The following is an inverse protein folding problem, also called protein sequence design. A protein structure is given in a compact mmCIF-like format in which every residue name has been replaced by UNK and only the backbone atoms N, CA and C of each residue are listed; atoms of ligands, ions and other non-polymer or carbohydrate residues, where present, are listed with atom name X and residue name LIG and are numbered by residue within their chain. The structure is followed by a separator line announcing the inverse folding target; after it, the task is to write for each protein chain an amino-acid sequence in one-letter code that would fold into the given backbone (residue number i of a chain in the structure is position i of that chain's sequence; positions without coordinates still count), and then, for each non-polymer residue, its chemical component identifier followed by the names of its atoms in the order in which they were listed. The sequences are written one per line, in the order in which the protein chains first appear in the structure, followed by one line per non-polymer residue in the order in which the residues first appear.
data_IF_941981777140
#
_entry.id   IF_941981777140
#
_cell.length_a   1.000
_cell.length_b   1.000
_cell.length_c   1.000
_cell.angle_alpha   90.00
_cell.angle_beta   90.00
_cell.angle_gamma   90.00
#
_symmetry.space_group_name_H-M   'P 1'
#
loop_
_entity.id
_entity.type
_entity.pdbx_description
1 polymer ?
#
# COMPACT_ATOMS: atom_id res chain seq x y z
N UNK A 1 -86.65 37.34 23.85
CA UNK A 1 -85.73 37.50 25.74
C UNK A 1 -84.36 38.06 25.14
N UNK A 2 -84.31 39.69 24.74
CA UNK A 2 -84.44 40.49 25.36
C UNK A 2 -83.21 40.81 25.99
N UNK A 3 -82.21 41.69 26.56
CA UNK A 3 -81.90 42.85 25.72
C UNK A 3 -80.87 43.70 26.17
N UNK A 4 -79.79 44.44 25.88
CA UNK A 4 -79.06 45.55 26.61
C UNK A 4 -79.96 46.41 26.58
N UNK A 5 -79.15 48.04 27.28
CA UNK A 5 -78.08 48.58 27.91
C UNK A 5 -78.45 49.20 28.89
N UNK A 6 -77.95 49.47 29.68
CA UNK A 6 -77.41 50.85 30.42
C UNK A 6 -75.83 51.33 31.34
N UNK A 7 -75.31 52.32 30.61
CA UNK A 7 -75.01 53.48 30.59
C UNK A 7 -75.08 54.43 31.89
N UNK A 8 -73.84 55.15 31.87
CA UNK A 8 -73.64 56.77 32.26
C UNK A 8 -73.32 56.63 34.30
N UNK A 9 -72.57 56.98 34.64
CA UNK A 9 -71.25 58.09 34.63
C UNK A 9 -71.04 58.67 35.39
N UNK A 10 -70.27 59.57 36.22
CA UNK A 10 -68.55 60.11 36.76
C UNK A 10 -68.95 60.38 38.22
N UNK A 11 -67.07 60.62 38.27
CA UNK A 11 -67.08 61.78 39.18
C UNK A 11 -65.92 61.41 40.41
N UNK A 12 -64.67 62.27 40.23
CA UNK A 12 -64.03 62.75 41.01
C UNK A 12 -63.79 62.46 42.60
N UNK A 13 -62.60 62.28 42.82
CA UNK A 13 -60.89 63.36 42.94
C UNK A 13 -60.18 62.99 43.93
N UNK A 14 -58.71 63.21 43.55
CA UNK A 14 -57.99 63.62 44.45
C UNK A 14 -56.06 63.29 43.55
N UNK A 15 -55.86 64.03 43.74
CA UNK A 15 -54.19 64.56 43.38
C UNK A 15 -53.44 64.30 44.43
N UNK A 16 -52.67 63.61 44.25
CA UNK A 16 -50.99 64.19 44.95
C UNK A 16 -50.29 63.65 43.82
N UNK A 17 -49.48 64.84 43.52
CA UNK A 17 -48.28 65.43 42.83
C UNK A 17 -46.73 65.16 43.88
N UNK A 18 -45.54 64.50 43.94
CA UNK A 18 -44.87 64.40 44.54
C UNK A 18 -43.87 63.09 43.65
N UNK A 19 -42.99 62.86 43.62
CA UNK A 19 -41.57 63.29 43.44
C UNK A 19 -40.84 62.85 41.98
N UNK A 20 -40.18 63.45 41.82
CA UNK A 20 -39.15 63.19 40.81
C UNK A 20 -37.93 61.85 41.17
N UNK A 21 -38.22 61.03 40.53
CA UNK A 21 -36.14 59.80 40.09
C UNK A 21 -36.57 59.38 38.52
N UNK A 22 -36.13 59.75 38.29
CA UNK A 22 -35.69 58.76 36.97
C UNK A 22 -34.93 57.80 36.70
N UNK A 23 -35.84 56.53 36.67
CA UNK A 23 -34.86 54.99 36.77
C UNK A 23 -34.93 54.97 35.14
N UNK A 24 -33.52 55.31 34.50
CA UNK A 24 -32.88 54.57 32.85
C UNK A 24 -33.81 52.95 32.75
N UNK A 25 -34.76 53.07 32.04
CA UNK A 25 -34.49 51.68 31.21
C UNK A 25 -33.31 51.16 30.80
N UNK A 26 -32.56 50.23 31.44
CA UNK A 26 -31.86 49.24 30.80
C UNK A 26 -31.66 49.04 29.77
N UNK A 27 -30.50 49.39 28.69
CA UNK A 27 -30.83 48.96 27.10
C UNK A 27 -30.24 47.71 26.68
N UNK A 28 -31.14 46.81 26.52
CA UNK A 28 -30.77 45.64 25.54
C UNK A 28 -29.42 45.31 25.10
N UNK A 29 -28.56 45.16 25.77
CA UNK A 29 -27.26 44.91 24.86
C UNK A 29 -27.40 43.77 23.90
N UNK A 30 -27.27 44.01 22.59
CA UNK A 30 -27.15 43.03 22.02
C UNK A 30 -26.25 41.90 21.81
N UNK A 31 -26.51 40.73 22.14
CA UNK A 31 -25.72 39.42 21.74
C UNK A 31 -24.21 39.61 20.59
N UNK A 32 -23.08 39.95 21.40
CA UNK A 32 -22.33 39.93 20.42
C UNK A 32 -22.20 38.74 19.68
N UNK A 33 -21.68 39.17 18.99
CA UNK A 33 -21.28 37.86 17.71
C UNK A 33 -19.67 37.25 18.47
N UNK A 34 -19.97 35.51 19.00
CA UNK A 34 -18.61 35.52 19.42
C UNK A 34 -17.54 35.68 18.67
N UNK A 35 -16.55 36.60 19.11
CA UNK A 35 -15.23 36.20 18.63
C UNK A 35 -14.83 35.30 18.66
N UNK A 36 -14.36 34.76 17.14
CA UNK A 36 -13.28 33.54 17.66
C UNK A 36 -12.26 34.03 18.54
N UNK A 37 -11.93 32.52 19.28
CA UNK A 37 -10.73 32.72 20.20
C UNK A 37 -9.52 33.55 19.48
N UNK A 38 -9.18 34.34 19.79
CA UNK A 38 -7.74 35.20 19.77
C UNK A 38 -6.56 33.92 20.15
N UNK A 39 -5.59 33.70 19.19
CA UNK A 39 -4.44 32.21 19.75
C UNK A 39 -4.35 32.25 20.78
N UNK A 40 -4.78 30.63 20.82
CA UNK A 40 -4.05 29.91 22.17
C UNK A 40 -2.80 30.06 22.50
N UNK A 41 -2.23 30.07 23.47
CA UNK A 41 -0.76 30.00 23.54
C UNK A 41 -0.01 28.91 23.02
N UNK A 42 1.28 29.04 21.95
CA UNK A 42 1.76 27.78 21.54
C UNK A 42 2.07 26.56 22.60
N UNK A 43 2.55 26.90 23.68
CA UNK A 43 2.58 25.91 24.69
C UNK A 43 1.63 24.66 24.79
N UNK A 44 -0.11 25.78 24.94
CA UNK A 44 -0.97 24.95 25.25
C UNK A 44 -1.31 24.22 23.46
N UNK A 45 -1.27 24.46 22.56
CA UNK A 45 -1.12 23.81 21.57
C UNK A 45 -0.59 22.67 21.41
N UNK A 46 0.92 22.43 21.91
CA UNK A 46 1.79 21.54 21.65
C UNK A 46 1.63 20.63 22.84
N UNK A 47 0.98 20.87 23.76
CA UNK A 47 0.37 19.85 24.94
C UNK A 47 -0.75 19.35 24.70
N UNK A 48 -2.00 20.21 23.73
CA UNK A 48 -2.92 19.13 23.05
C UNK A 48 -2.53 18.05 22.69
N UNK A 49 -1.67 18.62 21.54
CA UNK A 49 -1.25 17.60 20.21
C UNK A 49 -0.80 16.58 21.29
N UNK A 50 0.45 16.65 22.42
CA UNK A 50 0.66 15.58 22.77
C UNK A 50 0.15 14.66 23.62
N UNK A 51 -0.07 15.38 24.47
CA UNK A 51 -1.93 14.73 24.85
C UNK A 51 -2.91 13.97 24.51
N UNK A 52 -3.34 14.69 23.18
CA UNK A 52 -4.14 13.28 22.14
C UNK A 52 -3.57 12.00 21.62
N UNK A 53 -2.64 12.73 21.16
CA UNK A 53 -1.28 11.80 20.30
C UNK A 53 -0.92 10.14 21.14
N UNK A 54 -0.79 10.83 22.62
CA UNK A 54 -0.70 9.78 23.61
C UNK A 54 -1.77 8.87 24.04
N UNK A 55 -2.48 9.65 24.08
CA UNK A 55 -4.40 8.68 24.25
C UNK A 55 -4.66 8.03 22.80
N UNK A 56 -4.74 8.28 21.79
CA UNK A 56 -4.75 7.58 20.68
C UNK A 56 -3.95 6.46 20.53
N UNK A 57 -2.35 6.75 21.03
CA UNK A 57 -1.05 5.58 20.75
C UNK A 57 -1.87 4.50 21.75
N UNK A 58 -2.19 4.83 22.92
CA UNK A 58 -2.58 4.10 24.08
C UNK A 58 -4.20 3.24 23.92
N UNK A 59 -4.75 3.97 23.45
CA UNK A 59 -6.17 3.25 22.92
C UNK A 59 -6.10 2.51 21.59
N UNK A 60 -5.20 2.79 20.59
CA UNK A 60 -4.50 1.75 19.59
C UNK A 60 -3.69 0.17 19.87
N UNK A 61 -3.01 0.48 21.00
CA UNK A 61 -2.28 -0.81 21.33
C UNK A 61 -3.24 -1.51 22.92
N UNK A 62 -4.04 -1.13 23.47
CA UNK A 62 -5.38 -1.67 24.20
C UNK A 62 -6.29 -2.59 23.20
N UNK A 63 -6.05 -1.85 21.97
CA UNK A 63 -7.29 -2.24 21.02
C UNK A 63 -6.53 -3.71 20.52
N UNK A 64 -6.92 -4.86 20.97
CA UNK A 64 -6.34 -6.30 20.72
C UNK A 64 -6.64 -6.80 19.23
N UNK A 65 -7.73 -6.33 18.66
CA UNK A 65 -7.75 -6.68 17.32
C UNK A 65 -7.57 -5.57 16.38
N UNK A 66 -7.35 -4.19 16.93
CA UNK A 66 -6.76 -3.64 15.88
C UNK A 66 -5.08 -4.00 15.89
N UNK A 67 -4.48 -4.23 16.77
CA UNK A 67 -3.16 -4.22 16.85
C UNK A 67 -3.23 -5.73 16.28
N UNK A 68 -3.55 -7.04 15.88
CA UNK A 68 -3.53 -7.82 15.35
C UNK A 68 -3.62 -8.27 13.64
N UNK A 69 -4.85 -7.09 13.41
CA UNK A 69 -4.89 -6.63 12.14
C UNK A 69 -3.84 -5.99 11.25
N UNK A 70 -3.51 -5.61 12.46
CA UNK A 70 -1.90 -3.69 11.78
C UNK A 70 -1.11 -4.37 11.84
N UNK A 71 -0.58 -5.14 12.99
CA UNK A 71 0.36 -5.91 12.98
C UNK A 71 1.08 -7.27 12.73
N UNK A 72 0.11 -7.93 13.71
CA UNK A 72 0.01 -9.72 12.96
C UNK A 72 -0.30 -10.05 11.83
N UNK A 73 -1.05 -9.28 11.34
CA UNK A 73 -1.83 -10.24 10.19
C UNK A 73 -0.86 -9.72 8.93
N UNK A 74 -0.48 -8.76 8.46
CA UNK A 74 0.75 -8.95 7.38
C UNK A 74 2.14 -9.59 7.91
N UNK A 75 2.17 -10.35 9.10
CA UNK A 75 3.37 -10.98 9.45
C UNK A 75 2.97 -12.43 8.89
N UNK A 76 1.73 -12.84 8.89
CA UNK A 76 1.33 -14.19 8.93
C UNK A 76 1.50 -13.97 7.21
N UNK A 77 0.85 -13.12 6.73
CA UNK A 77 1.10 -13.05 5.14
C UNK A 77 2.46 -13.27 4.55
N UNK A 78 3.02 -12.42 5.39
CA UNK A 78 4.80 -12.49 5.24
C UNK A 78 5.14 -14.08 5.37
N UNK A 79 5.03 -14.78 6.29
CA UNK A 79 4.97 -16.25 6.33
C UNK A 79 4.47 -17.20 5.89
N UNK A 80 2.92 -17.06 5.46
CA UNK A 80 2.50 -17.90 4.17
C UNK A 80 2.77 -17.60 3.03
N UNK A 81 3.17 -16.58 2.65
CA UNK A 81 3.56 -16.17 0.79
C UNK A 81 5.17 -16.68 0.76
N UNK A 82 6.14 -16.20 1.84
CA UNK A 82 7.25 -16.76 2.05
C UNK A 82 7.74 -17.75 1.85
N UNK A 83 6.82 -18.45 2.76
CA UNK A 83 6.91 -20.67 2.62
C UNK A 83 6.47 -21.23 1.67
N UNK A 84 4.70 -20.36 0.87
CA UNK A 84 4.98 -20.86 -0.34
C UNK A 84 5.43 -20.30 -1.67
N UNK A 85 5.58 -19.39 -1.34
CA UNK A 85 6.21 -18.82 -2.79
C UNK A 85 7.79 -19.20 -2.70
N UNK A 86 8.65 -19.73 -2.27
CA UNK A 86 9.82 -20.40 -2.40
C UNK A 86 10.17 -21.63 -3.02
N UNK A 87 9.49 -21.71 -4.13
CA UNK A 87 9.68 -22.45 -5.10
C UNK A 87 8.49 -22.39 -6.25
N UNK A 88 8.01 -21.05 -6.24
CA UNK A 88 7.00 -20.57 -7.71
C UNK A 88 7.56 -19.12 -8.47
N UNK A 89 8.32 -19.94 -9.38
CA UNK A 89 8.18 -18.97 -10.74
C UNK A 89 7.09 -18.44 -11.68
N UNK A 90 7.47 -17.56 -12.51
CA UNK A 90 6.69 -17.19 -13.83
C UNK A 90 7.30 -18.21 -14.87
N UNK A 91 6.43 -18.93 -15.56
CA UNK A 91 6.84 -20.10 -16.74
C UNK A 91 8.14 -19.45 -17.79
N UNK A 92 8.16 -18.27 -17.73
CA UNK A 92 9.03 -17.76 -18.82
C UNK A 92 10.41 -17.66 -18.41
N UNK A 93 11.43 -18.37 -18.73
CA UNK A 93 12.44 -18.04 -19.00
C UNK A 93 13.89 -17.75 -19.95
N UNK A 94 14.76 -16.80 -19.42
CA UNK A 94 15.87 -16.35 -20.58
C UNK A 94 16.85 -17.30 -20.55
N UNK A 95 17.11 -17.59 -21.57
CA UNK A 95 18.17 -18.38 -22.13
C UNK A 95 19.26 -18.62 -22.82
N UNK A 96 20.27 -18.26 -22.48
CA UNK A 96 21.68 -17.43 -23.46
C UNK A 96 22.39 -18.97 -24.07
N UNK A 97 22.51 -18.71 -25.22
CA UNK A 97 23.21 -19.76 -25.85
C UNK A 97 24.76 -19.57 -26.44
N UNK A 98 25.81 -19.79 -25.53
CA UNK A 98 27.34 -19.84 -25.73
C UNK A 98 27.75 -20.66 -26.91
N UNK A 99 27.92 -19.75 -27.86
CA UNK A 99 28.51 -20.29 -29.21
C UNK A 99 27.78 -21.30 -30.25
N UNK A 100 28.27 -21.95 -31.03
CA UNK A 100 27.13 -22.78 -31.52
C UNK A 100 26.48 -23.89 -31.08
N UNK A 101 25.34 -23.55 -30.84
CA UNK A 101 24.49 -25.13 -30.24
C UNK A 101 23.57 -25.55 -31.33
N UNK A 102 24.84 -26.35 -32.05
CA UNK A 102 23.65 -27.39 -32.93
C UNK A 102 22.07 -27.58 -32.82
N UNK A 103 21.96 -28.39 -31.69
CA UNK A 103 21.13 -28.97 -30.90
C UNK A 103 19.71 -27.81 -31.19
N UNK A 104 20.09 -26.29 -30.53
CA UNK A 104 18.59 -25.50 -30.70
C UNK A 104 18.66 -25.24 -32.38
N UNK A 105 19.95 -25.14 -32.68
CA UNK A 105 19.75 -24.38 -34.36
C UNK A 105 18.96 -25.32 -35.29
N UNK A 106 18.58 -26.59 -34.71
CA UNK A 106 18.37 -27.88 -35.64
C UNK A 106 16.55 -27.96 -35.77
N UNK A 107 15.96 -27.02 -34.48
CA UNK A 107 14.98 -26.78 -34.02
C UNK A 107 14.46 -25.98 -35.23
N UNK A 108 14.00 -25.66 -35.94
CA UNK A 108 13.60 -25.40 -37.11
C UNK A 108 11.48 -24.96 -37.22
N UNK A 109 11.26 -23.95 -37.91
CA UNK A 109 9.43 -24.37 -37.82
C UNK A 109 9.05 -24.78 -36.57
N UNK A 110 7.59 -24.84 -36.63
CA UNK A 110 6.48 -24.73 -35.64
C UNK A 110 7.34 -24.88 -34.44
N UNK A 111 8.36 -25.80 -34.25
CA UNK A 111 8.99 -26.27 -32.74
C UNK A 111 9.56 -24.70 -32.35
N UNK A 112 10.06 -24.02 -32.54
CA UNK A 112 10.97 -22.82 -32.46
C UNK A 112 10.06 -21.90 -32.00
N UNK A 113 8.80 -21.37 -33.15
CA UNK A 113 8.18 -20.65 -32.11
C UNK A 113 6.98 -20.79 -31.18
N UNK A 114 7.11 -22.35 -30.92
CA UNK A 114 6.05 -22.82 -29.37
C UNK A 114 7.80 -22.41 -28.14
N UNK A 115 9.22 -22.93 -28.57
CA UNK A 115 10.03 -22.68 -27.73
C UNK A 115 10.13 -20.77 -27.22
N UNK A 116 9.78 -20.11 -28.59
CA UNK A 116 10.00 -18.56 -28.21
C UNK A 116 8.93 -18.52 -27.20
N UNK A 117 7.69 -18.81 -26.96
CA UNK A 117 6.82 -18.57 -26.21
C UNK A 117 6.67 -18.80 -25.12
N UNK A 118 7.77 -19.80 -24.12
CA UNK A 118 8.03 -20.06 -23.13
C UNK A 118 9.72 -19.56 -22.83
N UNK A 119 10.29 -19.43 -24.08
CA UNK A 119 12.49 -18.76 -23.80
C UNK A 119 12.11 -17.56 -24.35
N UNK A 120 12.87 -16.73 -23.77
CA UNK A 120 13.70 -16.19 -24.40
C UNK A 120 14.66 -16.35 -24.98
N UNK A 121 15.17 -16.98 -26.45
CA UNK A 121 16.47 -16.96 -26.89
C UNK A 121 17.65 -15.94 -26.82
N UNK A 122 19.00 -15.74 -26.28
CA UNK A 122 19.79 -14.82 -26.93
C UNK A 122 21.00 -15.60 -27.58
N UNK A 123 22.04 -14.84 -27.57
CA UNK A 123 23.41 -15.61 -27.94
C UNK A 123 24.35 -14.60 -27.61
N UNK A 124 25.09 -15.36 -27.24
CA UNK A 124 26.36 -15.29 -26.67
C UNK A 124 28.04 -15.64 -27.08
N UNK A 125 29.18 -14.92 -27.37
CA UNK A 125 30.62 -15.82 -27.64
C UNK A 125 31.48 -15.46 -26.33
N UNK A 126 30.93 -15.22 -25.26
CA UNK A 126 31.47 -14.85 -23.92
C UNK A 126 30.93 -15.61 -22.57
N UNK A 127 31.59 -16.92 -22.00
CA UNK A 127 30.77 -18.19 -21.40
C UNK A 127 31.12 -17.14 -20.14
N UNK A 128 32.14 -16.49 -19.54
CA UNK A 128 32.57 -16.30 -18.19
C UNK A 128 31.65 -15.22 -18.09
N UNK A 129 30.88 -14.29 -18.91
CA UNK A 129 29.82 -13.15 -19.11
C UNK A 129 28.73 -13.36 -18.38
N UNK A 130 28.13 -14.73 -19.76
CA UNK A 130 26.65 -15.19 -19.34
C UNK A 130 26.68 -15.74 -18.14
N UNK A 131 27.89 -16.68 -17.61
CA UNK A 131 27.84 -17.52 -16.10
C UNK A 131 27.40 -16.11 -15.23
N UNK A 132 28.34 -14.91 -15.38
CA UNK A 132 28.10 -13.88 -14.50
C UNK A 132 26.62 -13.13 -14.34
N UNK A 133 26.12 -13.32 -15.43
CA UNK A 133 24.26 -13.08 -15.56
C UNK A 133 23.99 -14.29 -15.26
N UNK A 134 24.21 -15.36 -15.10
CA UNK A 134 23.00 -16.35 -14.47
C UNK A 134 23.40 -15.92 -12.83
N UNK A 135 24.43 -15.59 -12.33
CA UNK A 135 24.96 -15.77 -10.99
C UNK A 135 24.42 -14.34 -10.59
N UNK A 136 24.04 -13.91 -11.52
CA UNK A 136 23.02 -12.24 -10.84
C UNK A 136 21.49 -12.13 -11.33
N UNK A 137 21.15 -13.33 -11.58
CA UNK A 137 19.82 -13.57 -12.03
C UNK A 137 19.10 -12.84 -13.27
N UNK A 138 20.48 -12.16 -14.09
CA UNK A 138 19.64 -11.56 -15.46
C UNK A 138 19.14 -12.58 -16.67
N UNK A 139 19.77 -13.64 -16.51
CA UNK A 139 19.32 -14.90 -17.16
C UNK A 139 19.48 -15.97 -16.11
N UNK A 140 18.03 -16.99 -16.67
CA UNK A 140 17.60 -18.22 -15.99
C UNK A 140 18.59 -19.39 -16.07
N UNK A 141 19.14 -19.72 -17.25
CA UNK A 141 20.17 -20.28 -17.71
C UNK A 141 20.67 -20.17 -18.69
N UNK A 142 22.33 -20.33 -18.94
CA UNK A 142 23.42 -20.66 -20.52
C UNK A 142 23.14 -22.08 -20.67
N UNK A 143 22.95 -22.36 -22.42
CA UNK A 143 23.55 -23.79 -22.55
C UNK A 143 24.81 -23.54 -23.83
N UNK A 144 25.60 -24.73 -23.95
CA UNK A 144 26.56 -24.64 -24.07
C UNK A 144 26.82 -26.22 -25.31
N UNK A 145 27.25 -26.30 -25.83
CA UNK A 145 27.53 -27.74 -26.24
C UNK A 145 28.98 -27.66 -26.91
N UNK A 146 29.74 -28.48 -26.03
CA UNK A 146 30.55 -29.46 -26.07
C UNK A 146 31.11 -29.62 -27.53
N UNK A 147 32.62 -29.95 -27.96
CA UNK A 147 33.21 -30.55 -28.86
C UNK A 147 32.33 -32.05 -29.30
N UNK A 148 32.47 -32.95 -28.15
CA UNK A 148 32.14 -33.69 -28.00
C UNK A 148 30.17 -33.91 -28.71
N UNK A 149 29.64 -33.30 -28.21
CA UNK A 149 28.41 -33.25 -28.74
C UNK A 149 27.91 -33.24 -27.37
N UNK A 150 28.54 -32.67 -26.40
CA UNK A 150 27.63 -33.22 -24.87
C UNK A 150 27.13 -31.67 -24.75
N UNK A 151 26.09 -31.52 -24.06
CA UNK A 151 24.85 -30.35 -23.38
C UNK A 151 25.25 -29.77 -22.17
N UNK A 152 26.34 -29.13 -22.48
CA UNK A 152 26.25 -28.45 -20.72
C UNK A 152 25.05 -27.55 -20.29
N UNK A 153 23.76 -27.48 -19.69
CA UNK A 153 23.04 -27.18 -19.14
C UNK A 153 23.49 -26.02 -17.98
N UNK A 154 23.79 -24.72 -17.68
CA UNK A 154 24.60 -24.06 -16.56
C UNK A 154 22.86 -23.54 -15.99
N UNK A 155 22.02 -23.71 -15.07
CA UNK A 155 21.13 -23.15 -14.53
C UNK A 155 20.83 -22.63 -13.32
N UNK A 156 20.22 -21.43 -13.10
CA UNK A 156 19.89 -20.86 -11.61
C UNK A 156 19.02 -21.97 -11.34
N UNK A 157 18.99 -22.39 -10.10
CA UNK A 157 18.45 -22.86 -8.93
C UNK A 157 17.14 -21.64 -7.75
N UNK A 158 17.40 -20.52 -8.41
CA UNK A 158 16.95 -19.09 -7.52
C UNK A 158 15.45 -19.38 -7.68
N UNK A 159 14.56 -20.20 -9.07
CA UNK A 159 13.77 -20.04 -9.16
C UNK A 159 13.61 -21.51 -9.60
N UNK A 160 12.49 -22.54 -8.75
CA UNK A 160 12.54 -23.84 -9.06
C UNK A 160 11.73 -23.95 -10.20
N UNK A 161 10.70 -23.25 -10.54
CA UNK A 161 10.14 -23.73 -11.52
C UNK A 161 10.80 -23.26 -13.05
N UNK A 162 11.58 -22.06 -13.14
CA UNK A 162 11.48 -21.82 -14.19
C UNK A 162 12.99 -23.20 -14.14
N UNK A 163 13.68 -23.58 -13.41
CA UNK A 163 14.70 -24.34 -13.69
C UNK A 163 14.45 -25.56 -13.86
N UNK A 164 12.83 -26.20 -13.73
CA UNK A 164 12.32 -26.98 -13.92
C UNK A 164 11.94 -27.28 -15.29
N UNK A 165 11.34 -26.08 -15.92
CA UNK A 165 10.50 -25.68 -17.38
C UNK A 165 12.16 -25.80 -18.18
N UNK A 166 13.15 -24.85 -17.88
CA UNK A 166 14.62 -25.19 -18.68
C UNK A 166 14.74 -26.37 -18.69
N UNK A 167 15.09 -26.90 -17.99
CA UNK A 167 15.18 -28.33 -17.90
C UNK A 167 15.14 -29.36 -18.45
N UNK A 168 13.36 -29.56 -18.08
CA UNK A 168 12.43 -29.95 -19.42
C UNK A 168 12.35 -29.99 -20.87
N UNK A 169 12.36 -28.56 -20.90
CA UNK A 169 12.59 -28.23 -22.73
C UNK A 169 13.91 -28.75 -23.36
N UNK A 170 15.62 -28.44 -22.68
CA UNK A 170 16.13 -28.88 -23.26
C UNK A 170 16.46 -30.71 -23.18
N UNK A 171 15.91 -31.21 -22.10
CA UNK A 171 15.85 -32.59 -21.83
C UNK A 171 14.80 -33.09 -23.20
N UNK A 172 13.73 -32.26 -23.36
CA UNK A 172 12.61 -32.76 -24.11
C UNK A 172 13.49 -32.66 -25.81
N UNK A 173 14.23 -31.83 -25.79
CA UNK A 173 15.08 -31.24 -27.27
C UNK A 173 15.91 -32.28 -27.52
N UNK A 174 16.87 -32.76 -26.01
CA UNK A 174 17.64 -33.92 -26.64
C UNK A 174 17.31 -35.11 -26.64
N UNK A 175 16.35 -35.62 -25.83
CA UNK A 175 15.72 -36.44 -26.35
C UNK A 175 15.21 -36.80 -27.77
N UNK A 176 14.40 -35.95 -28.03
CA UNK A 176 13.90 -35.58 -30.23
C UNK A 176 14.91 -35.61 -30.98
N UNK A 177 16.34 -35.19 -30.40
CA UNK A 177 17.59 -35.05 -31.20
C UNK A 177 18.33 -36.50 -31.38
N UNK A 178 18.27 -37.32 -29.97
CA UNK A 178 18.81 -38.59 -30.25
C UNK A 178 17.90 -39.54 -30.80
N UNK A 179 16.19 -39.20 -30.97
CA UNK A 179 15.44 -40.46 -30.98
C UNK A 179 15.50 -39.85 -32.47
N UNK A 180 15.96 -38.70 -33.33
CA UNK A 180 15.69 -39.13 -35.11
C UNK A 180 17.40 -39.31 -35.22
N UNK A 181 18.17 -39.37 -34.60
CA UNK A 181 19.48 -40.05 -34.56
C UNK A 181 19.68 -41.26 -34.67
N UNK A 182 18.47 -42.52 -34.88
CA UNK A 182 18.58 -43.89 -34.84
C UNK A 182 19.77 -44.13 -35.32
N UNK A 183 20.09 -45.84 -34.36
CA UNK A 183 21.29 -46.81 -34.47
C UNK A 183 22.55 -46.85 -34.17
N UNK A 184 22.84 -45.06 -33.71
CA UNK A 184 23.71 -44.90 -32.90
C UNK A 184 23.97 -44.42 -31.14
N UNK A 185 25.37 -45.19 -30.25
CA UNK A 185 24.78 -44.23 -29.31
C UNK A 185 24.59 -42.88 -28.69
N UNK A 186 23.76 -42.61 -27.64
CA UNK A 186 23.45 -41.19 -27.90
C UNK A 186 24.41 -40.35 -27.96
N UNK A 187 23.80 -39.16 -29.14
CA UNK A 187 24.92 -37.80 -29.75
C UNK A 187 24.90 -36.84 -28.51
N UNK A 188 23.86 -36.70 -28.11
CA UNK A 188 23.85 -35.85 -26.90
C UNK A 188 23.63 -36.33 -25.46
N UNK A 189 24.19 -35.94 -24.49
CA UNK A 189 24.11 -36.23 -23.36
C UNK A 189 23.77 -34.77 -22.59
N UNK A 190 22.91 -34.86 -21.50
CA UNK A 190 22.27 -33.28 -20.71
C UNK A 190 23.50 -33.56 -19.81
N UNK A 191 24.58 -32.38 -19.57
CA UNK A 191 25.17 -32.31 -17.86
C UNK A 191 24.62 -30.71 -17.43
N UNK A 192 23.74 -30.90 -16.85
CA UNK A 192 22.59 -30.17 -16.61
C UNK A 192 23.67 -29.93 -14.58
N UNK A 193 23.95 -28.44 -14.51
CA UNK A 193 24.99 -28.60 -13.32
C UNK A 193 24.44 -27.36 -12.95
N UNK A 194 23.80 -27.34 -11.51
CA UNK A 194 23.58 -25.85 -10.86
C UNK A 194 24.44 -24.93 -10.54
N UNK A 195 24.15 -23.88 -11.14
CA UNK A 195 24.51 -22.41 -10.51
C UNK A 195 24.35 -22.09 -9.02
N UNK A 196 25.19 -21.21 -8.34
CA UNK A 196 24.62 -20.30 -7.19
C UNK A 196 23.84 -19.42 -7.93
N UNK A 197 22.97 -19.01 -7.59
CA UNK A 197 22.26 -17.93 -8.23
C UNK A 197 22.43 -16.61 -7.19
N UNK A 198 22.60 -15.52 -6.84
CA UNK A 198 22.47 -14.62 -6.31
C UNK A 198 21.31 -14.11 -6.64
N UNK A 199 20.40 -14.14 -7.02
CA UNK A 199 18.96 -13.47 -7.74
C UNK A 199 18.46 -13.13 -6.56
N UNK A 200 17.52 -12.46 -6.48
CA UNK A 200 16.52 -11.49 -5.62
C UNK A 200 15.08 -13.14 -5.88
N UNK A 201 15.59 -14.22 -4.63
CA UNK A 201 14.21 -14.90 -4.58
C UNK A 201 12.81 -13.99 -4.66
N UNK A 202 11.93 -14.61 -5.17
CA UNK A 202 10.67 -13.97 -4.80
C UNK A 202 9.87 -13.21 -4.13
N UNK A 203 10.40 -13.49 -2.46
CA UNK A 203 10.16 -12.65 -1.09
C UNK A 203 10.97 -11.59 -1.63
N UNK A 204 11.77 -10.82 -2.56
CA UNK A 204 12.50 -9.59 -2.56
C UNK A 204 11.31 -8.84 -3.08
N UNK A 205 10.50 -9.36 -4.37
CA UNK A 205 9.58 -8.35 -5.11
C UNK A 205 8.42 -8.75 -4.21
N UNK A 206 8.11 -9.60 -3.34
CA UNK A 206 6.64 -9.31 -2.91
C UNK A 206 6.50 -8.93 -1.64
N UNK A 207 7.74 -8.64 -0.64
CA UNK A 207 8.09 -8.15 0.74
C UNK A 207 7.81 -6.67 0.76
N UNK A 208 8.60 -5.65 -0.40
CA UNK A 208 8.21 -4.66 -0.42
C UNK A 208 6.56 -4.61 -0.99
N UNK A 209 5.78 -5.13 -1.86
CA UNK A 209 4.34 -5.33 -1.65
C UNK A 209 3.44 -5.99 -1.18
N UNK A 210 3.80 -6.80 0.02
CA UNK A 210 2.86 -7.01 0.99
C UNK A 210 3.11 -5.90 2.06
N UNK A 211 4.09 -5.38 2.12
CA UNK A 211 4.66 -4.27 2.98
C UNK A 211 4.10 -3.01 2.63
N UNK A 212 3.90 -2.34 1.60
CA UNK A 212 2.87 -1.48 1.32
C UNK A 212 1.56 -1.82 1.05
N UNK A 213 0.81 -3.25 0.70
CA UNK A 213 -0.45 -3.69 1.22
C UNK A 213 -0.80 -3.50 2.52
N UNK A 214 0.07 -3.64 3.60
CA UNK A 214 -0.30 -3.79 5.09
C UNK A 214 -0.40 -2.28 5.64
N UNK A 215 0.21 -1.21 4.85
CA UNK A 215 0.28 0.27 5.31
C UNK A 215 -0.77 0.77 4.71
N UNK A 216 -1.24 0.31 3.62
CA UNK A 216 -2.52 0.69 3.14
C UNK A 216 -4.12 0.29 3.94
N UNK A 217 -3.63 -0.92 4.35
CA UNK A 217 -5.22 -1.49 4.54
C UNK A 217 -5.04 -1.08 6.16
N UNK A 218 -3.91 -0.92 7.02
CA UNK A 218 -3.84 -0.16 8.49
C UNK A 218 -4.35 1.10 8.64
N UNK A 219 -3.90 2.30 7.54
CA UNK A 219 -4.10 3.28 7.41
C UNK A 219 -5.54 3.44 6.66
N UNK A 220 -6.14 3.10 5.55
CA UNK A 220 -7.92 2.62 5.85
C UNK A 220 -8.13 2.48 6.51
N UNK A 221 -8.36 1.57 7.24
CA UNK A 221 -9.45 0.69 8.43
C UNK A 221 -9.51 1.81 9.76
N UNK A 222 -8.13 2.13 10.10
CA UNK A 222 -7.48 3.10 11.26
C UNK A 222 -8.15 4.35 11.20
N UNK A 223 -8.28 4.79 9.54
CA UNK A 223 -8.93 6.22 9.88
C UNK A 223 -11.02 6.42 9.63
N UNK A 224 -10.89 5.06 8.82
CA UNK A 224 -12.47 4.62 8.49
C UNK A 224 -13.59 4.31 9.43
N UNK A 225 -12.70 3.64 10.73
CA UNK A 225 -13.19 3.11 12.12
C UNK A 225 -13.27 4.22 12.99
N UNK A 226 -12.14 5.48 13.13
CA UNK A 226 -12.08 6.17 13.73
C UNK A 226 -13.01 7.02 13.96
N UNK A 227 -12.96 7.40 12.18
CA UNK A 227 -14.51 8.59 12.18
C UNK A 227 -15.54 8.08 12.05
N UNK A 228 -16.09 6.95 12.37
CA UNK A 228 -17.38 6.50 12.86
C UNK A 228 -17.79 6.08 14.03
N UNK A 229 -16.67 5.84 14.89
CA UNK A 229 -16.44 5.63 16.03
C UNK A 229 -16.65 6.65 16.81
N UNK A 230 -15.65 7.52 16.15
CA UNK A 230 -16.08 8.75 17.15
C UNK A 230 -17.43 9.63 16.82
N UNK A 231 -18.10 9.50 16.04
CA UNK A 231 -19.54 10.32 15.44
C UNK A 231 -20.42 9.23 16.33
N UNK A 232 -20.43 7.98 16.48
CA UNK A 232 -21.48 7.13 17.22
C UNK A 232 -21.49 7.24 18.70
N UNK A 233 -19.98 7.45 18.93
CA UNK A 233 -19.57 8.06 20.84
C UNK A 233 -19.83 9.16 21.06
N UNK A 234 -20.16 10.13 20.03
CA UNK A 234 -20.31 11.58 20.42
C UNK A 234 -19.17 12.18 20.52
N UNK A 235 -17.92 12.04 20.65
CA UNK A 235 -16.98 12.72 20.69
C UNK A 235 -16.47 13.34 19.68
N UNK A 236 -16.99 13.43 18.52
CA UNK A 236 -16.81 14.55 17.89
C UNK A 236 -17.35 15.44 18.26
N UNK A 237 -18.72 16.15 19.03
CA UNK A 237 -19.52 16.86 19.46
C UNK A 237 -18.86 17.00 20.97
N UNK A 238 -18.02 16.08 21.62
CA UNK A 238 -16.78 16.68 22.49
C UNK A 238 -15.81 17.25 22.28
N UNK A 239 -15.08 17.10 21.66
CA UNK A 239 -14.08 17.71 20.80
C UNK A 239 -13.96 19.06 19.75
N UNK A 240 -15.43 19.16 19.38
CA UNK A 240 -16.34 20.96 18.94
C UNK A 240 -15.98 22.06 20.41
N UNK A 241 -16.73 21.03 21.08
CA UNK A 241 -16.82 21.88 22.54
C UNK A 241 -15.73 22.06 23.30
N UNK A 242 -14.41 21.10 23.25
CA UNK A 242 -13.43 21.38 23.89
C UNK A 242 -12.49 22.52 23.88
N UNK A 243 -11.78 23.15 24.50
CA UNK A 243 -10.88 24.16 24.23
C UNK A 243 -9.55 24.01 23.34
N UNK A 244 -9.54 22.87 22.32
CA UNK A 244 -8.56 22.74 21.43
C UNK A 244 -8.82 22.75 19.90
N UNK A 245 -7.61 22.83 19.31
CA UNK A 245 -8.07 23.00 18.02
C UNK A 245 -7.80 22.08 17.06
N UNK A 246 -9.07 22.47 15.96
CA UNK A 246 -9.33 21.51 15.15
C UNK A 246 -7.92 21.00 14.52
N UNK A 247 -7.01 21.32 14.16
CA UNK A 247 -5.97 21.23 13.74
C UNK A 247 -5.02 20.60 14.45
N UNK A 248 -5.08 20.64 16.01
CA UNK A 248 -4.31 19.65 16.53
C UNK A 248 -5.09 18.69 16.43
N UNK A 249 -6.21 18.15 16.90
CA UNK A 249 -6.93 16.69 16.39
C UNK A 249 -6.34 16.15 15.43
N UNK A 250 -6.61 16.75 14.02
CA UNK A 250 -5.98 16.50 13.00
C UNK A 250 -4.59 15.81 12.80
N UNK A 251 -3.45 16.88 13.32
CA UNK A 251 -2.40 16.83 13.39
C UNK A 251 -2.04 15.37 14.11
N UNK A 252 -2.12 15.19 15.36
CA UNK A 252 -2.22 14.46 16.10
C UNK A 252 -3.10 13.01 15.84
N UNK A 253 -3.66 13.12 15.35
CA UNK A 253 -4.53 11.98 14.37
C UNK A 253 -3.30 11.59 13.67
N UNK A 254 -3.01 12.13 12.61
CA UNK A 254 -1.89 11.79 11.44
C UNK A 254 -0.34 11.72 11.72
N UNK A 255 -0.14 12.06 12.98
CA UNK A 255 1.26 11.40 13.89
C UNK A 255 1.00 10.54 14.40
N UNK A 256 -0.26 10.33 14.66
CA UNK A 256 -0.41 8.62 15.52
C UNK A 256 -0.91 7.47 14.56
N UNK A 257 -1.06 7.82 13.09
CA UNK A 257 -1.30 7.12 12.16
C UNK A 257 0.07 6.55 11.73
N UNK A 258 1.02 7.60 11.14
CA UNK A 258 2.17 7.83 10.84
C UNK A 258 2.98 7.15 11.50
N UNK A 259 2.90 7.21 13.06
CA UNK A 259 4.16 6.35 13.93
C UNK A 259 3.55 4.88 13.86
N UNK A 260 2.03 4.58 13.78
CA UNK A 260 1.44 3.24 13.74
C UNK A 260 2.32 2.47 12.29
N UNK A 261 2.60 3.23 11.47
CA UNK A 261 2.65 2.50 9.86
C UNK A 261 4.26 2.52 10.14
N UNK A 262 4.92 3.72 10.67
CA UNK A 262 6.38 3.50 10.65
C UNK A 262 6.64 2.33 11.82
N UNK A 263 6.45 2.15 12.46
CA UNK A 263 6.65 0.73 13.48
C UNK A 263 5.96 -0.42 13.17
N UNK A 264 4.86 -0.64 12.22
CA UNK A 264 4.34 -1.20 11.50
C UNK A 264 5.53 -1.92 10.40
N UNK A 265 5.78 -1.19 9.69
CA UNK A 265 7.10 -1.34 8.77
C UNK A 265 8.17 -1.65 9.32
N UNK A 266 9.15 -0.97 10.86
CA UNK A 266 10.10 -1.41 11.09
C UNK A 266 10.02 -3.10 11.28
N UNK A 267 8.78 -3.34 12.06
CA UNK A 267 8.84 -4.69 12.50
C UNK A 267 8.24 -5.76 11.47
N UNK A 268 8.06 -4.89 10.25
CA UNK A 268 7.98 -5.72 9.18
C UNK A 268 9.45 -5.52 8.58
N UNK A 269 10.50 -4.86 8.36
CA UNK A 269 11.41 -4.82 7.71
C UNK A 269 12.73 -5.81 8.39
N UNK A 270 11.94 -5.79 10.09
CA UNK A 270 13.08 -6.76 11.12
C UNK A 270 12.86 -8.23 10.68
N UNK A 271 11.58 -8.03 9.95
CA UNK A 271 11.55 -9.90 10.09
C UNK A 271 12.16 -10.35 9.09
N UNK A 272 11.43 -9.51 7.93
CA UNK A 272 11.33 -9.74 6.57
C UNK A 272 13.42 -10.06 6.25
N UNK A 273 14.37 -9.20 7.13
CA UNK A 273 15.00 -9.44 6.71
C UNK A 273 16.27 -10.39 7.73
N UNK A 274 15.36 -11.28 8.29
CA UNK A 274 15.75 -12.65 8.84
C UNK A 274 16.36 -13.43 7.95
N UNK A 275 16.88 -14.58 8.46
CA UNK A 275 17.87 -14.80 7.09
C UNK A 275 16.75 -16.55 6.50
N UNK A 276 15.76 -16.28 7.28
CA UNK A 276 14.24 -17.63 6.99
C UNK A 276 13.62 -16.56 5.82
N UNK A 277 13.66 -15.33 5.37
CA UNK A 277 12.76 -14.38 4.30
C UNK A 277 13.97 -13.93 3.52
N UNK A 278 15.45 -13.94 4.27
CA UNK A 278 16.39 -13.65 3.32
C UNK A 278 16.15 -11.97 2.47
N UNK A 279 15.13 -11.05 2.78
CA UNK A 279 15.34 -10.01 1.99
C UNK A 279 17.00 -8.95 2.49
N UNK A 280 17.66 -8.33 1.93
CA UNK A 280 18.68 -7.79 1.21
C UNK A 280 18.41 -6.25 1.38
N UNK A 281 18.16 -5.93 1.94
CA UNK A 281 18.14 -4.23 1.68
C UNK A 281 19.38 -3.66 0.74
N UNK A 282 18.62 -2.73 0.18
CA UNK A 282 19.91 -1.54 -0.67
C UNK A 282 20.07 -0.72 0.50
N UNK A 283 21.54 0.33 -0.14
CA UNK A 283 21.99 1.17 0.69
C UNK A 283 20.74 2.51 0.71
N UNK A 284 20.09 2.53 0.10
CA UNK A 284 18.94 3.47 0.09
C UNK A 284 17.45 2.65 1.09
N UNK A 285 17.52 2.20 1.09
CA UNK A 285 15.96 1.24 2.26
C UNK A 285 15.53 2.42 2.74
N UNK A 286 15.93 3.51 3.35
CA UNK A 286 15.78 4.81 4.42
C UNK A 286 14.81 5.28 3.66
N UNK A 287 14.49 5.23 2.40
CA UNK A 287 13.94 6.34 2.00
C UNK A 287 12.56 5.58 1.94
N UNK A 288 12.07 4.42 2.50
CA UNK A 288 10.54 4.01 2.89
C UNK A 288 10.47 4.56 4.19
N UNK A 289 10.78 5.36 4.70
CA UNK A 289 10.43 6.05 5.51
C UNK A 289 9.93 7.37 5.33
N UNK A 290 9.95 8.10 4.76
CA UNK A 290 9.45 9.33 4.26
C UNK A 290 8.34 8.78 3.27
N UNK A 291 8.40 7.89 2.41
CA UNK A 291 7.25 7.10 1.14
C UNK A 291 5.88 6.70 2.13
N UNK A 292 6.31 6.02 3.28
CA UNK A 292 5.51 5.12 3.98
C UNK A 292 4.50 6.37 5.00
N UNK A 293 5.09 7.55 4.64
CA UNK A 293 4.96 9.00 5.74
C UNK A 293 3.60 9.58 4.54
N UNK A 294 4.13 9.46 3.13
CA UNK A 294 3.10 10.49 2.15
C UNK A 294 1.96 8.82 2.15
N UNK A 295 2.57 7.58 2.01
CA UNK A 295 1.55 6.69 2.18
C UNK A 295 0.38 6.52 2.88
N UNK A 296 1.03 6.79 4.12
CA UNK A 296 -0.12 6.91 5.41
C UNK A 296 -1.38 7.87 5.49
N UNK A 297 -0.76 9.48 5.04
CA UNK A 297 -1.55 10.25 4.51
C UNK A 297 -1.96 9.69 3.25
N UNK A 298 -1.90 9.52 2.09
CA UNK A 298 -2.94 9.57 0.65
C UNK A 298 -4.11 8.31 1.01
N UNK A 299 -3.83 7.10 1.85
CA UNK A 299 -4.66 5.69 2.20
C UNK A 299 -5.34 6.32 3.55
N UNK A 300 -4.77 7.25 4.36
CA UNK A 300 -5.58 7.56 5.39
C UNK A 300 -6.89 8.76 4.75
N UNK A 301 -7.02 9.59 3.74
CA UNK A 301 -8.34 9.94 2.87
C UNK A 301 -8.90 9.16 2.25
N UNK A 302 -8.85 8.27 1.87
CA UNK A 302 -9.65 6.70 1.52
C UNK A 302 -10.44 6.54 2.90
N UNK A 303 -9.35 6.58 3.90
CA UNK A 303 -10.53 5.94 4.80
C UNK A 303 -11.41 7.00 5.23
N UNK A 304 -10.89 7.95 5.60
CA UNK A 304 -11.76 9.39 5.65
C UNK A 304 -13.15 9.75 4.68
N UNK A 305 -12.86 9.13 3.41
CA UNK A 305 -13.86 9.20 2.21
C UNK A 305 -15.14 7.84 3.20
N UNK A 306 -14.09 6.86 2.98
CA UNK A 306 -15.00 6.14 3.63
C UNK A 306 -16.05 5.93 5.05
N UNK A 307 -15.50 6.38 5.81
CA UNK A 307 -15.82 6.88 6.61
C UNK A 307 -17.11 8.07 6.76
N UNK A 308 -16.85 9.40 6.11
CA UNK A 308 -17.89 9.74 5.61
C UNK A 308 -19.45 9.45 5.11
N UNK A 309 -18.84 8.60 4.52
CA UNK A 309 -19.82 8.52 4.15
C UNK A 309 -20.45 6.98 4.23
N UNK A 310 -20.07 6.42 5.23
CA UNK A 310 -20.44 5.32 6.25
C UNK A 310 -21.19 5.63 7.71
N UNK A 311 -22.57 4.91 7.83
CA UNK A 311 -23.30 4.81 9.30
C UNK A 311 -23.40 4.02 10.25
N UNK A 312 -22.71 2.87 9.91
CA UNK A 312 -21.55 2.45 10.72
C UNK A 312 -20.59 1.67 11.09
N UNK A 313 -19.71 0.97 11.49
CA UNK A 313 -18.30 0.65 11.41
C UNK A 313 -18.21 -0.75 10.59
N UNK A 314 -19.81 -1.50 10.67
CA UNK A 314 -19.38 -2.28 9.94
C UNK A 314 -19.41 -1.98 8.44
N UNK A 315 -20.39 -0.81 7.97
CA UNK A 315 -20.22 -0.52 6.92
C UNK A 315 -19.17 0.37 6.36
N UNK A 316 -18.28 1.03 7.25
CA UNK A 316 -17.33 1.73 6.64
C UNK A 316 -16.27 0.51 7.06
N UNK A 317 -15.50 -0.33 7.61
CA UNK A 317 -15.09 -1.68 7.43
C UNK A 317 -15.64 -2.28 5.68
N UNK A 318 -17.03 -2.23 5.42
CA UNK A 318 -17.21 -2.93 4.09
C UNK A 318 -16.57 -2.21 2.91
N UNK A 319 -17.17 -0.91 2.94
CA UNK A 319 -16.95 -0.40 2.08
C UNK A 319 -15.09 0.17 2.16
N UNK A 320 -14.66 0.43 2.91
CA UNK A 320 -13.10 -0.34 3.15
C UNK A 320 -12.48 -1.11 2.53
N UNK A 321 -12.96 -2.02 2.45
CA UNK A 321 -12.70 -3.39 1.87
C UNK A 321 -12.91 -3.65 0.46
N UNK A 322 -14.12 -3.04 -0.14
CA UNK A 322 -14.65 -2.64 -0.96
C UNK A 322 -13.79 -2.22 -2.24
N UNK A 323 -12.80 -1.43 -1.51
CA UNK A 323 -11.92 0.04 -2.35
C UNK A 323 -10.28 -0.66 -2.08
N UNK A 324 -9.70 -1.34 -1.14
CA UNK A 324 -8.74 -2.14 -0.67
C UNK A 324 -8.40 -2.79 -1.19
N UNK A 325 -9.23 -3.95 -1.91
CA UNK A 325 -8.99 -5.40 -2.09
C UNK A 325 -8.62 -5.04 -3.95
N UNK A 326 -9.72 -4.89 -4.51
CA UNK A 326 -9.18 -5.18 -6.08
C UNK A 326 -7.81 -3.85 -6.29
N UNK A 327 -7.99 -2.85 -5.28
CA UNK A 327 -6.55 -1.80 -5.37
C UNK A 327 -5.50 -3.23 -5.25
N UNK A 328 -5.34 -3.86 -4.12
CA UNK A 328 -3.83 -4.48 -3.80
C UNK A 328 -4.17 -5.54 -4.97
N UNK A 329 -4.81 -6.18 -6.05
CA UNK A 329 -4.47 -7.00 -6.70
C UNK A 329 -4.00 -6.04 -7.90
N UNK A 330 -4.63 -5.15 -8.28
CA UNK A 330 -4.00 -3.79 -9.44
C UNK A 330 -2.75 -3.42 -9.29
N UNK A 331 -2.27 -3.04 -7.80
CA UNK A 331 -1.61 -2.32 -7.37
C UNK A 331 0.12 -3.22 -7.80
N UNK A 332 0.13 -4.40 -8.26
CA UNK A 332 1.24 -5.09 -8.24
C UNK A 332 1.76 -5.63 -6.64
N UNK A 333 1.30 -5.47 -5.46
CA UNK A 333 1.51 -5.59 -4.11
C UNK A 333 1.50 -7.69 -4.04
N UNK A 334 0.90 -8.45 -5.02
CA UNK A 334 0.75 -9.76 -5.08
C UNK A 334 1.46 -10.71 -6.06
N UNK A 335 1.06 -9.50 -7.51
CA UNK A 335 0.93 -9.86 -8.85
C UNK A 335 2.18 -9.16 -9.57
N UNK A 336 3.00 -9.50 -10.89
CA UNK A 336 3.59 -8.23 -11.30
C UNK A 336 3.00 -7.71 -12.18
N UNK A 337 2.72 -6.69 -12.77
CA UNK A 337 1.87 -5.67 -13.16
C UNK A 337 2.10 -5.64 -15.01
N UNK A 338 3.39 -6.25 -15.58
CA UNK A 338 3.73 -6.07 -16.72
C UNK A 338 3.22 -6.56 -17.49
N UNK A 339 2.36 -7.85 -17.57
CA UNK A 339 1.40 -8.55 -18.34
C UNK A 339 -0.15 -8.52 -18.27
N UNK A 340 -0.31 -7.07 -17.70
CA UNK A 340 -1.82 -6.36 -17.25
C UNK A 340 -2.03 -5.98 -19.22
N UNK A 341 -3.49 -6.23 -19.64
CA UNK A 341 -3.43 -5.36 -20.47
C UNK A 341 -3.70 -3.89 -20.27
N UNK A 342 -3.93 -2.93 -21.63
CA UNK A 342 -3.36 -1.96 -21.82
C UNK A 342 -4.56 -0.69 -20.78
N UNK A 343 -5.95 -1.77 -20.64
CA UNK A 343 -7.19 -0.72 -20.13
C UNK A 343 -6.77 -0.88 -18.71
N UNK A 344 -6.62 -2.28 -17.95
CA UNK A 344 -6.14 -2.91 -16.86
C UNK A 344 -4.89 -1.72 -16.23
N UNK A 345 -3.80 -1.96 -16.82
CA UNK A 345 -2.76 -0.83 -16.50
C UNK A 345 -2.91 0.36 -16.38
N UNK A 346 -3.87 1.22 -17.16
CA UNK A 346 -4.40 2.65 -16.88
C UNK A 346 -4.95 2.99 -15.76
N UNK A 347 -5.49 1.72 -15.24
CA UNK A 347 -6.31 2.06 -13.93
C UNK A 347 -5.26 1.43 -13.09
N UNK A 348 -4.24 0.81 -12.88
CA UNK A 348 -3.65 0.29 -11.70
C UNK A 348 -2.87 1.59 -11.76
N UNK A 349 -1.95 2.33 -13.04
CA UNK A 349 -1.36 3.37 -12.69
C UNK A 349 -2.05 5.15 -11.88
N UNK A 350 -3.39 4.34 -11.66
CA UNK A 350 -4.19 5.69 -10.94
C UNK A 350 -4.28 5.44 -9.66
N UNK A 351 -3.96 4.07 -9.16
CA UNK A 351 -3.83 3.95 -7.58
C UNK A 351 -3.06 4.17 -6.90
N UNK A 352 -3.24 5.17 -5.61
CA UNK A 352 -2.01 5.26 -5.06
C UNK A 352 -0.92 4.33 -4.61
N UNK A 353 -1.55 2.87 -4.13
CA UNK A 353 -1.06 1.74 -3.81
C UNK A 353 0.07 1.39 -5.24
N UNK A 354 -0.49 1.21 -5.88
CA UNK A 354 0.57 1.02 -7.43
C UNK A 354 1.69 1.90 -7.42
N UNK A 355 1.63 3.33 -6.67
CA UNK A 355 2.65 3.76 -6.71
C UNK A 355 3.75 3.58 -5.52
N UNK A 356 3.05 3.28 -4.16
CA UNK A 356 3.63 2.70 -3.41
C UNK A 356 4.73 1.79 -3.56
N UNK A 357 3.75 0.62 -3.74
CA UNK A 357 4.43 -0.69 -4.34
C UNK A 357 5.92 -0.50 -5.77
N UNK A 358 5.39 0.52 -6.56
CA UNK A 358 6.30 0.16 -7.26
C UNK A 358 7.83 1.46 -6.55
N UNK A 359 7.76 2.15 -5.77
CA UNK A 359 8.92 3.17 -5.15
C UNK A 359 8.99 2.15 -4.41
N UNK A 360 8.58 1.10 -3.56
CA UNK A 360 9.52 0.47 -2.23
C UNK A 360 9.99 -0.34 -3.01
N UNK A 361 9.85 -1.27 -3.91
CA UNK A 361 10.16 -2.11 -5.07
C UNK A 361 11.61 -1.55 -5.35
N UNK A 362 11.72 -0.43 -5.67
CA UNK A 362 12.56 0.54 -6.30
C UNK A 362 13.71 0.81 -5.00
N UNK A 363 13.37 1.34 -3.41
CA UNK A 363 14.37 1.63 -3.17
C UNK A 363 14.38 0.92 -1.93
N UNK A 364 13.93 -0.25 -1.44
CA UNK A 364 14.28 -1.77 -0.80
C UNK A 364 14.85 -3.01 -1.75
N UNK A 365 14.62 -2.90 -2.68
CA UNK A 365 15.08 -3.73 -3.50
C UNK A 365 15.77 -4.00 -4.48
N UNK A 366 16.08 -2.97 -5.35
CA UNK A 366 16.42 -2.04 -6.54
C UNK A 366 17.66 -1.33 -7.06
N UNK A 367 17.54 -0.95 -5.54
CA UNK A 367 18.53 0.50 -5.21
C UNK A 367 18.61 1.65 -5.87
N UNK A 368 17.50 1.65 -5.95
CA UNK A 368 17.25 3.04 -6.45
C UNK A 368 17.36 4.15 -5.74
N UNK A 369 17.13 5.55 -5.85
CA UNK A 369 17.72 6.26 -5.40
C UNK A 369 16.20 7.68 -5.20
N UNK A 370 16.60 9.06 -4.79
CA UNK A 370 15.64 10.03 -4.15
C UNK A 370 14.65 10.15 -5.71
N UNK A 371 15.33 10.17 -6.29
CA UNK A 371 14.61 10.40 -7.90
C UNK A 371 14.07 9.30 -8.50
N UNK A 372 13.85 8.54 -7.73
CA UNK A 372 12.89 7.01 -8.07
C UNK A 372 11.30 7.07 -7.36
N UNK A 373 11.75 7.77 -5.78
CA UNK A 373 10.89 7.89 -5.08
C UNK A 373 9.58 9.47 -4.97
N UNK A 374 10.78 10.21 -5.23
CA UNK A 374 10.11 11.49 -5.36
C UNK A 374 8.72 11.91 -6.16
N UNK A 375 8.93 10.99 -7.52
CA UNK A 375 7.49 10.83 -8.10
C UNK A 375 6.32 10.24 -7.40
N UNK A 376 6.46 8.88 -6.75
CA UNK A 376 5.62 8.20 -6.04
C UNK A 376 5.01 8.93 -4.82
N UNK A 377 5.97 9.77 -4.10
CA UNK A 377 5.95 10.42 -2.46
C UNK A 377 4.99 12.00 -3.51
N UNK A 378 4.96 12.62 -4.40
CA UNK A 378 4.42 13.48 -5.09
C UNK A 378 3.03 13.03 -5.16
N UNK A 379 2.93 12.06 -6.26
CA UNK A 379 1.84 11.25 -6.51
C UNK A 379 0.41 10.94 -5.33
N UNK A 380 1.10 10.51 -4.15
CA UNK A 380 0.65 10.17 -2.80
C UNK A 380 0.08 11.67 -2.48
N UNK A 381 0.71 12.24 -2.44
CA UNK A 381 0.31 13.76 -1.83
C UNK A 381 -0.62 14.63 -2.48
N UNK A 382 -0.98 14.52 -3.93
CA UNK A 382 -1.47 14.64 -4.66
C UNK A 382 -3.38 13.98 -4.65
N UNK A 383 -3.05 12.97 -4.58
CA UNK A 383 -3.80 12.11 -4.59
C UNK A 383 -4.47 12.24 -3.05
N UNK A 384 -4.20 12.06 -1.95
CA UNK A 384 -4.68 12.41 -0.71
C UNK A 384 -5.34 14.22 -0.76
N UNK A 385 -4.57 14.80 -1.11
CA UNK A 385 -5.58 16.46 -1.23
C UNK A 385 -6.96 16.17 -1.86
N UNK A 386 -6.71 15.46 -3.32
CA UNK A 386 -8.02 15.13 -4.23
C UNK A 386 -9.12 14.10 -2.99
N UNK A 387 -8.40 13.41 -2.86
CA UNK A 387 -9.80 12.75 -1.69
C UNK A 387 -9.71 13.11 -0.75
N UNK A 388 -9.07 13.94 -0.31
CA UNK A 388 -9.52 14.66 1.52
C UNK A 388 -10.51 15.77 1.05
N UNK A 389 -10.36 16.51 -0.58
CA UNK A 389 -10.84 17.95 -0.96
C UNK A 389 -12.88 17.01 -1.17
N UNK A 390 -12.73 16.05 -1.17
CA UNK A 390 -13.80 15.06 -1.59
C UNK A 390 -14.63 14.42 -0.49
N UNK A 391 -14.16 13.87 0.60
CA UNK A 391 -14.37 13.61 1.32
C UNK A 391 -15.06 14.48 2.42
N UNK A 392 -14.20 15.82 2.31
CA UNK A 392 -15.19 16.63 2.95
C UNK A 392 -16.15 17.43 2.19
N UNK A 393 -16.59 17.03 1.03
CA UNK A 393 -18.15 17.27 0.55
C UNK A 393 -19.19 16.27 1.49
N UNK A 394 -18.79 15.30 1.66
CA UNK A 394 -19.61 14.45 2.29
C UNK A 394 -19.49 13.79 3.59
N UNK A 395 -18.63 14.72 4.23
CA UNK A 395 -18.64 14.36 5.52
C UNK A 395 -19.81 15.26 6.34
N UNK A 396 -20.47 14.88 7.33
CA UNK A 396 -21.51 14.93 8.27
C UNK A 396 -21.11 14.92 9.78
N UNK A 397 -21.37 15.89 10.49
CA UNK A 397 -21.18 16.00 11.70
C UNK A 397 -22.18 15.15 12.76
N UNK A 398 -22.91 14.83 11.82
CA UNK A 398 -24.34 14.18 12.84
C UNK A 398 -25.14 13.70 12.02
N UNK A 399 -25.50 12.80 12.08
CA UNK A 399 -26.88 11.82 11.72
C UNK A 399 -27.92 12.10 11.84
N UNK A 400 -29.00 12.69 11.12
CA UNK A 400 -29.92 13.29 10.85
C UNK A 400 -30.89 12.73 11.69
#
# INVERSE_FOLDING_TARGET
MTADPTQADPARAGGTQADGTGTAVPAQRKPGTPSAPAGQPERERVSAFVSLSRVMLVAFFRDKAAVFFVLLFPLMFLMLFGTLLKGAGSPHAKVEQVGAVQLLDSVQGDGRAELEKVLTLSRSDNEAASLEKVRKGDLDALIKQGPDGRIELRFSAADQVRAGTVQGIVNSVVQQANQAATGKPPAFVLDATRVEDESLKPIQFLTPGLLGWAVATGAVFSASLTLVSWRQKKVLRRLRLAPVSAGSIVASRIAVSVLTALTQTAIFLAIATTPYFGLKLTGNWWLIVPLVVCATIAFMSIGLLAGAVAKTEEAANGISQIIVLPMSFLSGSFFPTDDMPSWLKAISNALPLKHLVTAAQSVLSKGGGVMDALPAMGGLLVFAAVVTAIAWRFFRWEDA
#
